data_IF_362806500016
#
_entry.id   IF_362806500016
#
_cell.length_a   1.000
_cell.length_b   1.000
_cell.length_c   1.000
_cell.angle_alpha   90.00
_cell.angle_beta   90.00
_cell.angle_gamma   90.00
#
_symmetry.space_group_name_H-M   'P 1'
#
loop_
_entity.id
_entity.type
_entity.pdbx_description
1 polymer ?
#
# COMPACT_ATOMS: atom_id res chain seq x y z
N UNK A 1 12.91 -22.15 -59.65
CA UNK A 1 14.01 -21.22 -59.65
C UNK A 1 13.35 -20.14 -58.47
N UNK A 2 14.57 -20.43 -57.23
CA UNK A 2 14.25 -19.18 -56.32
C UNK A 2 14.10 -17.84 -56.16
N UNK A 3 13.47 -17.39 -55.31
CA UNK A 3 14.00 -16.47 -54.70
C UNK A 3 12.83 -16.03 -52.77
N UNK A 4 12.94 -16.12 -51.82
CA UNK A 4 13.70 -15.37 -50.87
C UNK A 4 12.78 -14.24 -50.47
N UNK A 5 11.78 -14.53 -49.50
CA UNK A 5 12.13 -13.83 -47.74
C UNK A 5 11.29 -13.18 -47.77
N UNK A 6 10.17 -12.77 -46.73
CA UNK A 6 10.47 -12.17 -45.27
C UNK A 6 9.78 -12.37 -43.96
N UNK A 7 10.17 -13.22 -43.19
CA UNK A 7 9.52 -13.64 -42.02
C UNK A 7 9.55 -12.88 -40.64
N UNK A 8 8.81 -12.32 -40.08
CA UNK A 8 8.04 -11.17 -38.97
C UNK A 8 8.10 -12.69 -38.17
N UNK A 9 8.67 -13.20 -37.32
CA UNK A 9 8.75 -13.58 -35.87
C UNK A 9 7.82 -12.82 -34.63
N UNK A 10 6.72 -13.04 -34.43
CA UNK A 10 6.02 -12.81 -33.43
C UNK A 10 6.56 -13.58 -32.13
N UNK A 11 7.15 -12.98 -31.29
CA UNK A 11 7.48 -13.38 -29.60
C UNK A 11 6.90 -13.60 -28.62
N UNK A 12 5.40 -14.78 -28.58
CA UNK A 12 4.72 -14.91 -27.45
C UNK A 12 5.49 -15.58 -26.40
N UNK A 13 5.99 -14.43 -25.41
CA UNK A 13 6.32 -15.25 -23.83
C UNK A 13 5.05 -16.01 -23.49
N UNK A 14 5.19 -17.29 -23.32
CA UNK A 14 4.30 -17.95 -22.22
C UNK A 14 5.24 -18.44 -21.04
N UNK A 15 4.88 -17.94 -20.09
CA UNK A 15 5.25 -18.48 -18.78
C UNK A 15 4.39 -19.48 -18.34
N UNK A 16 5.42 -20.79 -18.11
CA UNK A 16 4.96 -21.94 -17.63
C UNK A 16 5.21 -22.04 -16.72
N UNK A 17 3.92 -22.40 -15.70
CA UNK A 17 3.74 -22.74 -14.16
C UNK A 17 3.96 -24.31 -14.16
N UNK A 18 4.91 -24.82 -13.54
CA UNK A 18 5.02 -26.03 -13.16
C UNK A 18 4.52 -26.41 -12.10
N UNK A 19 3.88 -27.11 -11.62
CA UNK A 19 3.80 -27.80 -10.54
C UNK A 19 4.29 -29.25 -10.39
N UNK A 20 4.89 -29.09 -9.33
CA UNK A 20 6.25 -30.60 -9.34
C UNK A 20 5.99 -30.87 -7.78
N UNK A 21 5.73 -31.91 -8.19
CA UNK A 21 5.96 -33.47 -7.20
C UNK A 21 7.41 -33.61 -7.18
N UNK A 22 8.56 -33.78 -5.91
CA UNK A 22 9.68 -34.76 -5.84
C UNK A 22 10.69 -35.48 -6.75
N UNK A 23 11.57 -35.35 -7.15
CA UNK A 23 12.96 -35.80 -6.58
C UNK A 23 14.18 -34.96 -6.66
N UNK A 24 14.77 -35.23 -5.67
CA UNK A 24 16.20 -34.31 -5.57
C UNK A 24 17.31 -34.71 -6.47
N UNK A 25 17.95 -34.06 -6.89
CA UNK A 25 19.30 -33.95 -7.21
C UNK A 25 20.42 -32.59 -6.93
N UNK A 26 21.45 -32.64 -6.67
CA UNK A 26 22.37 -31.76 -5.84
C UNK A 26 22.79 -30.67 -6.77
N UNK A 27 23.16 -29.62 -6.22
CA UNK A 27 24.39 -29.00 -6.56
C UNK A 27 24.16 -27.47 -7.07
N UNK A 28 23.79 -26.36 -6.08
CA UNK A 28 24.66 -25.15 -5.92
C UNK A 28 23.83 -24.12 -6.46
N UNK A 29 23.15 -22.76 -5.39
CA UNK A 29 23.72 -21.28 -5.87
C UNK A 29 22.72 -20.71 -4.67
N UNK A 30 23.10 -20.34 -3.46
CA UNK A 30 22.93 -18.92 -3.04
C UNK A 30 21.60 -18.51 -2.84
N UNK A 31 20.66 -19.23 -2.17
CA UNK A 31 19.77 -19.02 -1.21
C UNK A 31 19.39 -19.49 -0.43
N UNK A 32 20.07 -20.27 0.73
CA UNK A 32 19.69 -20.09 1.98
C UNK A 32 18.16 -19.95 2.26
N UNK A 33 17.15 -20.64 1.90
CA UNK A 33 15.76 -21.03 2.34
C UNK A 33 15.79 -20.78 3.96
N UNK A 34 16.02 -19.94 4.41
CA UNK A 34 15.89 -20.07 5.72
C UNK A 34 14.86 -20.63 6.54
N UNK A 35 15.19 -21.57 7.30
CA UNK A 35 14.12 -22.48 7.44
C UNK A 35 13.19 -21.91 8.80
N UNK A 36 11.94 -22.15 8.77
CA UNK A 36 11.30 -21.29 9.88
C UNK A 36 11.07 -21.84 11.51
N UNK A 37 12.16 -21.16 12.30
CA UNK A 37 12.04 -21.42 13.48
C UNK A 37 11.28 -22.01 14.51
N UNK A 38 11.43 -23.09 14.65
CA UNK A 38 10.62 -24.49 15.81
C UNK A 38 10.14 -23.38 16.76
N UNK A 39 8.78 -23.76 17.22
CA UNK A 39 7.72 -23.04 18.13
C UNK A 39 9.08 -22.88 19.53
N UNK A 40 9.42 -23.68 20.38
CA UNK A 40 10.24 -23.88 21.15
C UNK A 40 11.50 -22.75 21.23
N UNK A 41 12.20 -22.19 19.88
CA UNK A 41 13.10 -21.48 19.81
C UNK A 41 12.42 -20.01 19.77
N UNK A 42 10.95 -19.61 19.24
CA UNK A 42 9.38 -18.65 19.76
C UNK A 42 9.83 -18.49 20.95
N UNK A 43 9.14 -19.47 21.69
CA UNK A 43 9.14 -19.34 23.17
C UNK A 43 10.53 -19.19 23.57
N UNK A 44 11.28 -19.42 23.32
CA UNK A 44 12.76 -19.28 24.80
C UNK A 44 13.23 -17.62 24.35
N UNK A 45 12.58 -16.98 22.74
CA UNK A 45 12.89 -15.57 22.24
C UNK A 45 11.69 -14.20 23.17
N UNK A 46 11.17 -15.05 23.79
CA UNK A 46 9.99 -14.60 24.26
C UNK A 46 10.22 -14.49 26.04
N UNK A 47 10.84 -15.74 26.12
CA UNK A 47 11.62 -15.34 27.74
C UNK A 47 12.41 -14.70 28.15
N UNK A 48 13.66 -14.70 26.90
CA UNK A 48 14.85 -13.83 27.20
C UNK A 48 14.29 -12.38 26.92
N UNK A 49 13.29 -11.93 26.25
CA UNK A 49 13.37 -10.44 25.63
C UNK A 49 13.78 -10.17 24.70
N UNK A 50 14.22 -11.33 23.65
CA UNK A 50 15.08 -10.90 22.47
C UNK A 50 14.05 -10.82 21.21
N UNK A 51 12.63 -11.28 21.51
CA UNK A 51 11.77 -11.52 20.15
C UNK A 51 12.13 -10.73 19.35
N UNK A 52 11.51 -9.36 19.54
CA UNK A 52 11.12 -8.03 17.97
C UNK A 52 12.83 -8.35 17.39
N UNK A 53 13.71 -8.29 18.33
CA UNK A 53 15.23 -8.23 17.51
C UNK A 53 15.57 -9.43 16.77
N UNK A 54 15.22 -10.65 16.99
CA UNK A 54 14.95 -12.39 16.44
C UNK A 54 13.85 -12.18 15.14
N UNK A 55 13.10 -11.62 15.35
CA UNK A 55 11.85 -11.73 14.30
C UNK A 55 12.27 -10.65 13.13
N UNK A 56 13.13 -9.64 12.94
CA UNK A 56 13.75 -9.24 11.90
C UNK A 56 14.73 -10.00 10.76
N UNK A 57 14.99 -11.10 11.53
CA UNK A 57 16.19 -12.31 10.80
C UNK A 57 15.20 -13.45 10.31
N UNK A 58 13.57 -13.52 10.64
CA UNK A 58 12.88 -14.68 10.26
C UNK A 58 12.31 -14.53 8.66
N UNK A 59 12.75 -15.26 7.74
CA UNK A 59 11.83 -15.62 6.70
C UNK A 59 10.64 -15.79 6.43
N UNK A 60 10.15 -16.58 7.33
CA UNK A 60 9.30 -17.48 6.88
C UNK A 60 8.57 -18.21 8.63
N UNK A 61 7.72 -18.58 8.56
CA UNK A 61 6.73 -19.11 10.00
C UNK A 61 6.40 -20.98 9.17
N UNK A 62 6.07 -21.55 9.95
CA UNK A 62 5.25 -22.70 10.18
C UNK A 62 3.99 -22.32 11.26
N UNK A 63 3.18 -23.35 11.28
CA UNK A 63 2.06 -23.05 11.74
C UNK A 63 1.88 -23.09 13.70
N UNK A 64 2.87 -24.25 13.66
CA UNK A 64 3.53 -24.02 15.36
C UNK A 64 3.94 -22.76 15.77
N UNK A 65 5.01 -21.89 15.45
CA UNK A 65 5.62 -20.71 15.74
C UNK A 65 4.50 -19.87 15.09
N UNK A 66 3.76 -19.86 14.48
CA UNK A 66 2.86 -18.97 14.44
C UNK A 66 2.03 -18.60 15.52
N UNK A 67 1.71 -20.07 15.60
CA UNK A 67 0.83 -20.18 17.05
C UNK A 67 1.15 -19.67 18.48
N UNK A 68 2.32 -19.65 18.36
CA UNK A 68 3.14 -19.49 19.77
C UNK A 68 2.87 -18.03 19.95
N UNK A 69 3.26 -16.93 18.56
CA UNK A 69 3.75 -15.53 18.37
C UNK A 69 1.99 -14.86 18.58
N UNK A 70 1.22 -15.30 18.21
CA UNK A 70 -0.31 -15.16 18.99
C UNK A 70 -1.30 -15.56 20.09
N UNK A 71 -0.46 -16.12 20.95
CA UNK A 71 -0.67 -16.60 22.33
C UNK A 71 -0.26 -15.38 23.02
N UNK A 72 1.04 -15.05 22.82
CA UNK A 72 1.96 -14.30 23.24
C UNK A 72 1.27 -12.77 23.58
N UNK A 73 0.96 -12.38 24.64
CA UNK A 73 0.56 -10.59 24.62
C UNK A 73 2.05 -9.94 25.20
N UNK A 74 2.23 -9.29 23.78
CA UNK A 74 3.49 -8.34 23.64
C UNK A 74 3.37 -7.93 24.66
N UNK A 75 4.26 -7.15 25.23
CA UNK A 75 3.69 -6.08 26.45
C UNK A 75 2.81 -4.97 26.91
N UNK A 76 2.10 -5.27 27.49
CA UNK A 76 1.03 -3.88 28.14
C UNK A 76 0.56 -3.06 27.22
N UNK A 77 0.39 -2.61 26.39
CA UNK A 77 0.21 -1.09 25.36
C UNK A 77 0.90 -1.83 23.85
N UNK A 78 1.49 -2.97 23.61
CA UNK A 78 1.90 -2.79 22.54
C UNK A 78 0.37 -3.74 21.45
N UNK A 79 0.22 -2.64 20.60
CA UNK A 79 -1.37 -2.69 20.21
C UNK A 79 -0.39 -3.67 18.76
N UNK A 80 0.47 -4.10 18.64
CA UNK A 80 1.00 -4.44 17.16
C UNK A 80 1.63 -5.37 17.33
N UNK A 81 1.82 -6.34 16.57
CA UNK A 81 2.92 -7.53 15.91
C UNK A 81 3.80 -7.38 14.94
N UNK A 82 4.55 -7.15 14.56
CA UNK A 82 5.77 -6.94 13.93
C UNK A 82 6.18 -7.37 13.41
N UNK A 83 6.39 -8.30 12.12
CA UNK A 83 6.94 -9.26 11.64
C UNK A 83 7.95 -9.35 10.42
N UNK A 84 8.49 -7.97 10.35
CA UNK A 84 9.42 -7.12 8.96
C UNK A 84 10.56 -7.99 8.44
N UNK A 85 11.10 -8.94 8.91
CA UNK A 85 12.01 -10.17 8.52
C UNK A 85 11.25 -10.87 7.34
N UNK A 86 9.64 -11.43 7.74
CA UNK A 86 9.10 -12.38 6.52
C UNK A 86 8.83 -11.70 5.28
N UNK A 87 9.30 -12.64 4.59
CA UNK A 87 9.43 -12.37 2.79
C UNK A 87 8.63 -13.28 2.23
N UNK A 88 7.62 -14.93 3.39
CA UNK A 88 6.50 -15.19 2.65
C UNK A 88 5.96 -16.14 3.83
N UNK A 89 4.73 -15.79 3.34
CA UNK A 89 3.51 -17.14 4.17
C UNK A 89 3.12 -17.79 3.85
N UNK A 90 2.34 -18.96 4.07
CA UNK A 90 1.17 -19.55 3.87
C UNK A 90 0.15 -19.01 4.07
N UNK A 91 -1.43 -19.15 3.30
CA UNK A 91 -2.38 -18.96 3.71
C UNK A 91 -2.87 -19.51 5.41
N UNK A 92 -2.36 -20.19 5.75
CA UNK A 92 -2.75 -20.83 7.10
C UNK A 92 -2.31 -20.06 7.96
N UNK A 93 -0.83 -19.73 7.64
CA UNK A 93 0.38 -19.01 9.16
C UNK A 93 -0.70 -17.43 8.64
N UNK A 94 -1.40 -17.31 7.40
CA UNK A 94 -1.96 -15.62 7.42
C UNK A 94 -3.12 -15.62 7.97
N UNK A 95 -3.69 -16.64 8.21
CA UNK A 95 -5.08 -16.64 8.90
C UNK A 95 -4.93 -16.67 10.16
N UNK A 96 -3.77 -17.47 11.07
CA UNK A 96 -3.80 -17.85 12.66
C UNK A 96 -2.64 -15.57 13.02
N UNK A 97 -1.74 -15.97 12.24
CA UNK A 97 -1.40 -14.69 12.18
C UNK A 97 -2.68 -13.24 12.26
N UNK A 98 -3.47 -12.80 12.13
CA UNK A 98 -4.66 -12.39 11.38
C UNK A 98 -5.36 -12.08 13.21
N UNK A 99 -5.16 -13.11 13.91
CA UNK A 99 -6.16 -13.55 14.95
C UNK A 99 -4.63 -13.42 16.26
N UNK A 100 -5.74 -12.60 17.87
CA UNK A 100 -4.37 -12.90 18.83
C UNK A 100 -5.60 -13.54 19.44
N UNK A 101 -4.89 -14.71 20.05
CA UNK A 101 -5.16 -14.94 21.69
C UNK A 101 -6.36 -14.21 22.28
N UNK A 102 -7.35 -14.44 22.57
CA UNK A 102 -8.46 -13.58 23.31
C UNK A 102 -9.32 -12.16 22.65
N UNK A 103 -9.07 -12.29 21.50
CA UNK A 103 -9.90 -11.77 20.80
C UNK A 103 -9.20 -9.70 20.42
N UNK A 104 -8.19 -9.81 21.43
CA UNK A 104 -7.82 -8.48 21.47
C UNK A 104 -7.34 -7.90 19.53
N UNK A 105 -7.93 -6.39 19.16
CA UNK A 105 -7.42 -5.79 18.23
C UNK A 105 -5.97 -5.27 18.07
N UNK A 106 -5.45 -6.29 17.22
CA UNK A 106 -3.61 -6.10 17.20
C UNK A 106 -3.99 -5.37 15.43
N UNK A 107 -2.67 -4.98 15.51
CA UNK A 107 -2.01 -4.32 14.52
C UNK A 107 -0.93 -5.19 13.70
N UNK A 108 -1.37 -5.66 12.71
CA UNK A 108 -0.14 -6.43 12.12
C UNK A 108 0.80 -6.51 10.98
N UNK A 109 1.69 -5.98 10.96
CA UNK A 109 2.86 -5.51 9.85
C UNK A 109 3.79 -6.37 9.11
N UNK A 110 3.33 -6.65 8.00
CA UNK A 110 4.19 -7.46 7.18
C UNK A 110 5.14 -7.43 6.34
N UNK A 111 5.53 -6.33 6.79
CA UNK A 111 6.29 -5.39 5.83
C UNK A 111 8.16 -5.73 4.71
N UNK A 112 8.12 -6.88 5.51
CA UNK A 112 9.05 -7.87 4.90
C UNK A 112 8.44 -8.46 3.59
N UNK A 113 6.99 -8.41 3.10
CA UNK A 113 6.21 -9.67 2.41
C UNK A 113 6.19 -8.75 0.69
N UNK A 114 7.24 -8.66 -0.20
CA UNK A 114 7.14 -7.83 -1.69
C UNK A 114 6.68 -8.46 -2.30
N UNK A 115 5.63 -9.39 -1.68
CA UNK A 115 4.55 -10.36 -2.92
C UNK A 115 3.52 -11.21 -2.48
N UNK A 116 2.31 -11.00 -2.38
CA UNK A 116 1.47 -11.95 -2.05
C UNK A 116 0.75 -13.00 -3.48
N UNK A 117 0.05 -14.25 -2.47
CA UNK A 117 -0.79 -14.66 -3.72
C UNK A 117 -2.26 -14.03 -3.16
N UNK A 118 -3.13 -14.50 -4.36
CA UNK A 118 -4.70 -14.12 -4.02
C UNK A 118 -4.99 -14.95 -2.13
N UNK A 119 -4.95 -16.37 -2.26
CA UNK A 119 -5.24 -17.18 -1.13
C UNK A 119 -4.51 -16.36 0.42
N UNK A 120 -3.39 -16.08 0.27
CA UNK A 120 -2.55 -15.26 1.40
C UNK A 120 -3.65 -13.94 1.87
N UNK A 121 -3.50 -12.96 0.60
CA UNK A 121 -4.59 -11.82 0.88
C UNK A 121 -6.00 -12.05 1.36
N UNK A 122 -6.93 -13.43 1.36
CA UNK A 122 -8.23 -13.52 1.36
C UNK A 122 -7.60 -14.04 2.85
N UNK A 123 -6.62 -14.74 3.21
CA UNK A 123 -6.25 -15.07 4.57
C UNK A 123 -6.34 -13.95 5.29
N UNK A 124 -5.22 -13.21 5.14
CA UNK A 124 -5.12 -11.81 6.07
C UNK A 124 -6.06 -11.01 6.20
N UNK A 125 -7.64 -10.64 5.14
CA UNK A 125 -8.62 -10.48 5.40
C UNK A 125 -9.67 -10.74 6.26
N UNK A 126 -9.38 -11.82 7.14
CA UNK A 126 -10.22 -12.89 8.00
C UNK A 126 -10.04 -11.71 9.48
N UNK A 127 -8.52 -11.45 9.92
CA UNK A 127 -8.83 -10.64 10.79
C UNK A 127 -9.32 -8.86 11.12
N UNK A 128 -9.69 -8.65 12.48
CA UNK A 128 -10.44 -8.18 12.73
C UNK A 128 -9.68 -7.29 13.54
N UNK A 129 -10.08 -5.71 13.60
CA UNK A 129 -9.44 -4.73 14.90
C UNK A 129 -7.86 -4.29 14.21
N UNK A 130 -7.70 -3.44 14.99
CA UNK A 130 -5.91 -2.91 14.41
C UNK A 130 -5.87 -2.21 12.63
N UNK A 131 -4.88 -2.23 12.64
CA UNK A 131 -4.00 -1.92 10.60
C UNK A 131 -3.66 -3.73 10.30
N UNK A 132 -3.86 -3.27 9.10
CA UNK A 132 -2.56 -4.59 8.49
C UNK A 132 -1.88 -3.74 7.51
N UNK A 133 -0.59 -3.65 7.77
CA UNK A 133 0.75 -2.94 6.90
C UNK A 133 0.88 -4.18 6.03
N UNK A 134 1.38 -3.68 4.33
CA UNK A 134 2.29 -4.43 3.70
C UNK A 134 2.73 -3.60 2.83
N UNK A 135 3.60 -2.47 3.57
CA UNK A 135 4.58 -1.67 2.68
C UNK A 135 5.49 -2.26 2.22
N UNK A 136 5.72 -3.69 2.46
CA UNK A 136 6.93 -4.12 1.21
C UNK A 136 6.28 -4.61 -0.08
N UNK A 137 4.82 -4.67 -0.69
CA UNK A 137 4.28 -4.36 -1.88
C UNK A 137 4.37 -3.49 -2.80
N UNK A 138 5.15 -3.43 -3.56
CA UNK A 138 5.75 -2.29 -4.81
C UNK A 138 4.17 -2.32 -5.25
N UNK A 139 3.65 -3.51 -5.91
CA UNK A 139 2.90 -3.41 -6.85
C UNK A 139 1.83 -4.82 -5.90
N UNK A 140 0.57 -4.37 -6.65
CA UNK A 140 -0.41 -5.48 -6.41
C UNK A 140 -1.30 -5.90 -7.76
N UNK A 141 -2.02 -7.01 -8.11
CA UNK A 141 -2.64 -7.70 -9.38
C UNK A 141 -4.03 -7.08 -8.93
N UNK A 142 -5.01 -6.94 -9.89
CA UNK A 142 -6.42 -6.69 -9.41
C UNK A 142 -7.06 -7.84 -8.63
N UNK A 143 -6.71 -9.07 -8.49
CA UNK A 143 -6.94 -10.51 -7.65
C UNK A 143 -6.53 -10.09 -6.13
N UNK A 144 -5.38 -9.89 -6.05
CA UNK A 144 -5.05 -9.44 -4.78
C UNK A 144 -5.54 -7.87 -3.94
N UNK A 145 -5.81 -6.87 -4.66
CA UNK A 145 -6.44 -6.25 -4.83
C UNK A 145 -8.33 -6.26 -4.39
N UNK A 146 -8.81 -6.95 -4.94
CA UNK A 146 -10.16 -8.07 -4.65
C UNK A 146 -10.14 -8.53 -3.10
N UNK A 147 -8.97 -9.42 -2.90
CA UNK A 147 -9.15 -9.92 -1.81
C UNK A 147 -8.65 -8.87 -0.85
N UNK A 148 -8.07 -8.32 -0.42
CA UNK A 148 -7.62 -7.55 0.26
C UNK A 148 -8.80 -6.42 0.85
N UNK A 149 -9.74 -5.88 -0.33
CA UNK A 149 -10.82 -4.80 -0.24
C UNK A 149 -11.74 -5.45 0.54
N UNK A 150 -11.78 -7.14 1.02
CA UNK A 150 -12.68 -7.25 1.93
C UNK A 150 -11.72 -6.94 3.55
N UNK A 151 -11.15 -7.07 3.19
CA UNK A 151 -10.06 -6.14 4.84
C UNK A 151 -11.02 -5.09 5.29
N UNK A 152 -11.64 -5.81 7.06
CA UNK A 152 -12.41 -4.83 8.03
C UNK A 152 -11.93 -3.92 8.49
N UNK A 153 -10.51 -3.44 8.10
CA UNK A 153 -9.14 -2.80 9.42
C UNK A 153 -8.58 -1.89 8.31
N UNK A 154 -8.12 -1.06 8.88
CA UNK A 154 -7.05 0.01 8.23
C UNK A 154 -6.31 -0.53 7.50
N UNK A 155 -5.67 -0.45 5.80
CA UNK A 155 -4.99 -0.82 4.98
C UNK A 155 -3.99 0.06 4.64
N UNK A 156 -2.60 -0.44 4.88
CA UNK A 156 -1.41 0.78 4.73
C UNK A 156 -0.61 -0.02 3.70
N UNK A 157 -0.67 0.62 2.56
CA UNK A 157 -0.40 0.01 1.32
C UNK A 157 1.14 1.12 1.26
N UNK A 158 1.90 1.57 1.84
CA UNK A 158 2.74 2.64 1.47
C UNK A 158 3.79 2.29 0.31
N UNK A 159 4.45 0.87 0.35
CA UNK A 159 5.30 0.28 -0.60
C UNK A 159 4.97 0.86 -2.35
N UNK A 160 3.35 0.95 -2.42
CA UNK A 160 2.96 0.72 -3.49
C UNK A 160 3.62 2.08 -4.86
N UNK A 161 4.19 1.40 -5.68
CA UNK A 161 4.86 2.76 -6.34
C UNK A 161 3.96 2.57 -8.04
N UNK A 162 3.45 1.80 -7.85
CA UNK A 162 1.85 1.80 -9.22
C UNK A 162 0.88 1.26 -8.98
N UNK A 163 0.06 1.68 -9.28
CA UNK A 163 -1.53 1.05 -8.84
C UNK A 163 -2.20 1.13 -10.91
N UNK A 164 -2.40 -0.29 -10.95
CA UNK A 164 -3.19 -0.28 -12.32
C UNK A 164 -4.78 0.05 -12.26
N UNK A 165 -5.25 0.33 -13.24
CA UNK A 165 -6.92 0.89 -13.12
C UNK A 165 -7.60 -0.39 -12.80
N UNK A 166 -7.52 -1.45 -12.92
CA UNK A 166 -8.27 -3.24 -11.89
C UNK A 166 -7.74 -3.04 -10.91
N UNK A 167 -7.05 -2.78 -10.90
CA UNK A 167 -6.46 -2.79 -9.09
C UNK A 167 -7.33 -1.73 -8.13
N UNK A 168 -7.40 -0.12 -8.65
CA UNK A 168 -7.83 1.00 -8.57
C UNK A 168 -9.55 0.50 -8.05
N UNK A 169 -9.88 -0.04 -8.79
CA UNK A 169 -11.22 -0.09 -9.05
C UNK A 169 -11.78 -1.19 -7.61
N UNK A 170 -10.91 -2.34 -7.19
CA UNK A 170 -11.42 -3.29 -6.59
C UNK A 170 -11.02 -2.12 -5.30
N UNK A 171 -9.39 -1.93 -4.65
CA UNK A 171 -9.38 -1.09 -3.88
C UNK A 171 -10.17 -0.01 -3.07
N UNK A 172 -10.52 0.80 -4.19
CA UNK A 172 -12.13 1.67 -3.87
C UNK A 172 -13.68 0.96 -3.26
N UNK A 173 -13.61 -0.15 -3.67
CA UNK A 173 -14.89 -1.41 -2.88
C UNK A 173 -14.13 -1.11 -1.44
N UNK A 174 -13.20 -1.25 -0.56
CA UNK A 174 -12.49 -1.34 0.38
C UNK A 174 -13.41 -0.38 1.79
N UNK A 175 -14.03 -1.00 2.49
CA UNK A 175 -14.86 -0.29 3.51
C UNK A 175 -14.38 0.43 4.71
N UNK A 176 -13.09 0.60 4.91
CA UNK A 176 -12.22 1.17 5.80
C UNK A 176 -11.11 2.02 5.19
N UNK A 177 -9.98 2.60 5.97
CA UNK A 177 -9.68 3.63 5.51
C UNK A 177 -8.06 2.96 4.95
N UNK A 178 -7.72 3.54 3.70
CA UNK A 178 -6.25 2.97 3.52
C UNK A 178 -5.16 4.24 2.90
N UNK A 179 -4.27 3.83 2.66
CA UNK A 179 -3.22 4.56 2.73
C UNK A 179 -2.01 4.20 1.91
N UNK A 180 -1.85 5.19 0.80
CA UNK A 180 -1.07 5.05 -0.71
C UNK A 180 0.17 5.82 -0.83
N UNK A 181 0.94 5.90 0.35
CA UNK A 181 2.21 7.25 0.34
C UNK A 181 3.23 6.87 -0.76
N UNK A 182 3.35 5.74 -0.85
CA UNK A 182 4.31 5.95 -1.39
C UNK A 182 3.92 5.99 -3.54
N UNK A 183 2.60 5.90 -3.65
CA UNK A 183 2.43 6.53 -4.64
C UNK A 183 2.89 7.64 -5.08
N UNK A 184 3.61 7.93 -6.16
CA UNK A 184 4.22 9.34 -6.56
C UNK A 184 3.40 9.81 -7.39
N UNK A 185 2.70 9.11 -8.81
CA UNK A 185 2.00 9.71 -9.67
C UNK A 185 0.80 8.82 -9.89
N UNK A 186 0.14 8.47 -10.57
CA UNK A 186 -1.50 7.86 -11.07
C UNK A 186 -2.13 8.04 -11.95
N UNK A 187 -2.30 7.24 -12.65
CA UNK A 187 -2.78 7.03 -14.09
C UNK A 187 -4.28 7.83 -14.46
N UNK A 188 -5.04 8.97 -15.06
CA UNK A 188 -6.30 9.21 -14.74
C UNK A 188 -7.28 8.25 -14.54
N UNK A 189 -7.14 6.96 -15.24
CA UNK A 189 -8.20 5.97 -15.05
C UNK A 189 -8.44 5.56 -13.67
N UNK A 190 -6.77 5.37 -13.25
CA UNK A 190 -6.95 4.73 -12.04
C UNK A 190 -7.10 5.86 -10.84
N UNK A 191 -6.97 6.79 -10.79
CA UNK A 191 -7.38 8.30 -10.44
C UNK A 191 -9.25 7.94 -10.30
N UNK A 192 -9.18 7.88 -11.97
CA UNK A 192 -10.81 7.84 -11.81
C UNK A 192 -11.37 6.82 -10.81
N UNK A 193 -11.13 5.78 -10.61
CA UNK A 193 -11.63 4.73 -10.20
C UNK A 193 -11.54 4.78 -8.52
N UNK A 194 -10.51 5.29 -7.77
CA UNK A 194 -10.07 5.61 -6.86
C UNK A 194 -11.29 7.01 -5.97
N UNK A 195 -11.38 7.54 -7.02
CA UNK A 195 -12.35 8.78 -6.68
C UNK A 195 -14.25 8.09 -6.31
N UNK A 196 -13.97 6.79 -6.32
CA UNK A 196 -15.54 6.08 -5.87
C UNK A 196 -15.05 5.75 -4.51
N UNK A 197 -14.18 5.82 -3.79
CA UNK A 197 -13.73 5.55 -2.24
C UNK A 197 -14.47 6.67 -1.36
N UNK A 198 -15.15 6.06 -0.54
CA UNK A 198 -16.00 6.64 -0.21
C UNK A 198 -15.80 7.13 1.59
N UNK A 199 -14.51 6.00 2.15
CA UNK A 199 -13.46 6.56 3.36
C UNK A 199 -12.12 7.17 3.09
N UNK A 200 -11.54 7.07 4.16
CA UNK A 200 -10.56 8.37 4.42
C UNK A 200 -9.25 7.49 3.70
N UNK A 201 -8.75 7.82 2.59
CA UNK A 201 -7.63 7.76 1.89
C UNK A 201 -6.43 8.70 1.65
N UNK A 202 -5.50 8.54 1.82
CA UNK A 202 -4.13 9.01 2.23
C UNK A 202 -3.16 8.91 1.00
N UNK A 203 -3.42 9.74 0.08
CA UNK A 203 -1.98 9.84 -1.05
C UNK A 203 -1.23 10.75 -1.39
N UNK A 204 -0.46 11.47 0.31
CA UNK A 204 0.32 11.89 0.39
C UNK A 204 2.23 12.05 -0.42
N UNK A 205 2.16 10.85 -1.08
CA UNK A 205 3.18 11.01 -2.27
C UNK A 205 2.89 11.45 -3.77
N UNK A 206 2.04 11.89 -3.92
CA UNK A 206 1.54 12.38 -5.14
C UNK A 206 2.35 13.75 -5.20
N UNK A 207 2.96 13.86 -6.78
CA UNK A 207 4.00 14.92 -6.98
C UNK A 207 2.79 15.74 -8.12
N UNK A 208 1.71 15.48 -8.65
CA UNK A 208 1.27 15.60 -9.58
C UNK A 208 -0.88 15.50 -9.60
N UNK A 209 -1.42 16.56 -9.43
CA UNK A 209 -2.62 16.48 -9.50
C UNK A 209 -3.61 16.54 -10.93
N UNK A 210 -4.04 15.69 -11.45
CA UNK A 210 -4.47 15.77 -12.85
C UNK A 210 -6.20 16.03 -12.36
N UNK A 211 -6.46 15.00 -11.48
CA UNK A 211 -7.94 14.20 -11.69
C UNK A 211 -8.42 15.52 -10.34
N UNK A 212 -9.59 15.87 -10.87
CA UNK A 212 -10.57 16.93 -10.17
C UNK A 212 -11.57 15.84 -9.63
N UNK A 213 -12.18 14.94 -9.58
CA UNK A 213 -12.96 13.97 -8.82
C UNK A 213 -12.03 13.10 -8.03
N UNK A 214 -10.60 13.00 -8.39
CA UNK A 214 -9.91 12.14 -7.06
C UNK A 214 -9.64 13.47 -5.96
N UNK A 215 -9.18 14.28 -6.45
CA UNK A 215 -8.86 15.54 -5.65
C UNK A 215 -10.35 16.12 -4.71
N UNK A 216 -11.43 16.14 -5.27
CA UNK A 216 -12.66 16.37 -4.44
C UNK A 216 -12.78 15.51 -3.32
N UNK A 217 -12.86 13.89 -4.16
CA UNK A 217 -12.87 12.79 -3.04
C UNK A 217 -11.98 12.91 -2.13
N UNK A 218 -10.68 13.25 -2.07
CA UNK A 218 -9.40 12.79 -0.89
C UNK A 218 -10.00 14.38 0.02
N UNK A 219 -10.53 15.21 -0.45
CA UNK A 219 -10.24 16.52 0.08
C UNK A 219 -11.80 16.41 1.01
N UNK A 220 -12.96 16.21 0.71
CA UNK A 220 -14.16 15.48 0.93
C UNK A 220 -13.72 14.25 2.58
N UNK A 221 -12.97 13.36 2.13
CA UNK A 221 -12.91 11.91 3.12
C UNK A 221 -11.62 12.56 3.88
N UNK A 222 -10.79 13.40 3.79
CA UNK A 222 -10.00 13.42 4.48
C UNK A 222 -10.06 14.77 5.41
N UNK A 223 -11.05 15.48 5.48
CA UNK A 223 -11.14 17.12 5.85
C UNK A 223 -10.47 17.37 7.23
N UNK A 224 -9.28 18.45 7.20
CA UNK A 224 -8.64 18.16 8.74
C UNK A 224 -7.06 17.70 8.06
N UNK A 225 -6.83 16.72 7.24
CA UNK A 225 -5.64 15.66 7.33
C UNK A 225 -5.80 15.98 6.08
N UNK A 226 -5.88 15.95 4.71
CA UNK A 226 -5.37 16.05 3.64
C UNK A 226 -3.61 16.80 3.60
N UNK A 227 -3.41 16.74 2.81
CA UNK A 227 -1.45 16.96 2.60
C UNK A 227 -1.38 16.42 1.21
N UNK A 228 -0.78 17.29 0.72
CA UNK A 228 -0.45 17.69 -0.50
C UNK A 228 0.81 18.10 -0.58
N UNK A 229 2.08 18.04 0.37
CA UNK A 229 3.10 18.72 0.68
C UNK A 229 4.14 18.50 -0.52
N UNK A 230 3.58 17.53 -1.53
CA UNK A 230 5.04 16.49 -2.49
C UNK A 230 4.38 17.31 -3.74
N UNK A 231 3.27 17.59 -4.08
CA UNK A 231 2.41 18.42 -5.09
C UNK A 231 3.22 19.68 -5.84
N UNK A 232 3.91 19.46 -6.51
CA UNK A 232 4.50 20.35 -7.88
C UNK A 232 3.38 20.94 -9.07
N UNK A 233 2.96 20.01 -9.45
CA UNK A 233 2.41 20.61 -10.87
C UNK A 233 0.41 20.83 -10.53
N UNK A 234 -0.62 20.70 -10.45
CA UNK A 234 -1.70 20.88 -10.10
C UNK A 234 -2.49 21.19 -12.12
N UNK A 235 -3.01 20.40 -12.18
CA UNK A 235 -4.66 20.80 -13.34
C UNK A 235 -5.41 22.09 -13.20
N UNK A 236 -5.86 22.39 -14.46
CA UNK A 236 -6.69 23.64 -14.22
C UNK A 236 -7.98 23.35 -13.58
N UNK A 237 -8.65 21.51 -13.80
CA UNK A 237 -9.75 21.03 -12.65
C UNK A 237 -9.38 21.18 -11.67
N UNK A 238 -8.31 20.83 -11.07
CA UNK A 238 -8.06 20.60 -9.63
C UNK A 238 -7.62 22.06 -9.10
N UNK A 239 -7.22 23.36 -9.68
CA UNK A 239 -7.18 24.48 -9.33
C UNK A 239 -8.72 24.55 -8.78
N UNK A 240 -9.69 24.40 -9.61
CA UNK A 240 -11.06 24.60 -9.69
C UNK A 240 -11.85 24.78 -8.33
N UNK A 241 -11.27 23.21 -7.87
CA UNK A 241 -11.67 22.16 -7.08
C UNK A 241 -11.04 22.65 -5.79
N UNK A 242 -10.07 23.48 -6.04
CA UNK A 242 -8.94 23.74 -4.76
C UNK A 242 -9.78 24.63 -4.16
N UNK A 243 -9.70 26.05 -5.31
CA UNK A 243 -10.68 27.41 -5.13
C UNK A 243 -12.03 27.11 -4.40
N UNK A 244 -12.74 25.92 -4.41
CA UNK A 244 -14.04 25.90 -4.01
C UNK A 244 -14.11 24.76 -2.65
N UNK A 245 -12.64 24.78 -2.25
CA UNK A 245 -12.50 23.87 -1.01
C UNK A 245 -13.28 24.72 0.42
N UNK A 246 -14.41 24.54 1.11
CA UNK A 246 -14.61 25.02 2.05
C UNK A 246 -13.90 23.94 3.58
N UNK A 247 -13.43 23.33 3.43
CA UNK A 247 -13.27 22.29 4.82
C UNK A 247 -12.45 22.68 6.07
N UNK A 248 -12.27 22.53 7.12
CA UNK A 248 -12.06 22.28 8.49
C UNK A 248 -10.48 23.78 8.37
N UNK A 249 -9.62 22.83 8.12
CA UNK A 249 -8.23 23.24 7.87
C UNK A 249 -7.83 23.95 6.65
N UNK A 250 -6.68 24.67 6.76
CA UNK A 250 -6.10 25.02 5.43
C UNK A 250 -5.30 23.85 4.62
N UNK A 251 -5.39 23.98 3.66
CA UNK A 251 -4.40 23.41 2.26
C UNK A 251 -3.33 23.89 1.76
N UNK A 252 -2.07 23.21 2.50
CA UNK A 252 -1.30 24.18 2.23
C UNK A 252 -0.46 23.08 1.23
N UNK A 253 0.06 24.63 -0.30
CA UNK A 253 0.49 23.58 -1.46
C UNK A 253 2.47 23.90 -1.82
N UNK A 254 3.12 23.88 0.15
CA UNK A 254 4.43 24.35 -0.17
C UNK A 254 5.76 23.57 -1.78
N UNK A 255 5.28 22.76 -1.81
CA UNK A 255 5.54 21.77 -2.72
C UNK A 255 5.59 22.28 -3.79
N UNK A 256 4.46 23.39 -4.68
CA UNK A 256 3.92 23.60 -5.53
C UNK A 256 5.20 24.46 -6.97
N UNK A 257 5.70 24.46 -7.69
CA UNK A 257 6.64 24.51 -8.63
C UNK A 257 5.89 25.45 -9.98
N UNK A 258 4.99 24.72 -10.44
CA UNK A 258 4.40 25.42 -11.48
C UNK A 258 2.75 25.60 -11.34
N UNK A 259 2.22 27.03 -11.69
CA UNK A 259 1.08 27.39 -11.58
C UNK A 259 0.76 28.59 -12.43
N UNK A 260 0.34 28.23 -13.37
CA UNK A 260 -0.93 29.99 -14.09
C UNK A 260 -1.15 30.45 -13.86
N UNK A 261 -0.85 32.17 -14.40
CA UNK A 261 -1.37 33.22 -13.95
C UNK A 261 -2.94 33.46 -13.56
N UNK A 262 -3.97 32.40 -14.12
CA UNK A 262 -4.67 32.23 -14.08
C UNK A 262 -5.42 31.67 -12.76
N UNK A 263 -4.84 30.63 -12.52
CA UNK A 263 -5.26 29.28 -11.76
C UNK A 263 -4.64 29.92 -10.02
N UNK A 264 -3.36 30.77 -10.27
CA UNK A 264 -2.56 31.63 -8.88
C UNK A 264 -4.07 32.32 -8.59
N UNK A 265 -4.67 33.33 -9.32
CA UNK A 265 -5.34 34.00 -8.80
C UNK A 265 -6.60 33.36 -8.57
N UNK A 266 -6.86 32.77 -9.30
CA UNK A 266 -8.53 31.69 -8.84
C UNK A 266 -8.25 31.26 -7.38
N UNK A 267 -6.52 30.75 -6.80
CA UNK A 267 -6.29 30.08 -5.69
C UNK A 267 -6.23 31.25 -4.57
N UNK A 268 -5.59 32.14 -5.07
CA UNK A 268 -5.48 33.69 -4.30
C UNK A 268 -7.00 33.74 -3.18
N UNK A 269 -7.85 33.66 -4.29
CA UNK A 269 -9.55 34.06 -3.95
C UNK A 269 -9.63 33.65 -3.05
N UNK A 270 -9.26 32.46 -2.31
CA UNK A 270 -9.81 31.17 -1.08
C UNK A 270 -8.42 31.62 -0.28
N UNK A 271 -8.91 32.20 1.16
CA UNK A 271 -8.11 32.12 2.31
C UNK A 271 -7.47 30.67 2.75
N UNK A 272 -8.54 29.73 1.94
CA UNK A 272 -7.84 28.53 2.60
C UNK A 272 -7.18 27.48 2.22
N UNK A 273 -6.45 27.98 1.12
CA UNK A 273 -5.37 27.45 0.15
C UNK A 273 -4.39 28.66 0.48
N UNK A 274 -2.75 27.94 0.89
CA UNK A 274 -1.47 28.30 1.42
C UNK A 274 -1.03 27.97 0.05
N UNK A 275 -0.48 28.86 -0.55
CA UNK A 275 0.56 29.12 -1.94
C UNK A 275 2.03 29.61 -1.36
N UNK A 276 2.65 28.77 -2.06
CA UNK A 276 4.02 29.12 -1.74
C UNK A 276 4.10 30.87 -2.29
N UNK A 277 5.33 31.31 -1.61
CA UNK A 277 5.20 32.35 -1.74
C UNK A 277 5.67 33.46 -3.33
N UNK A 278 6.18 32.66 -4.17
CA UNK A 278 6.26 32.96 -5.23
C UNK A 278 5.25 33.10 -6.25
N UNK A 279 3.85 32.46 -5.54
CA UNK A 279 2.45 32.46 -6.05
C UNK A 279 1.64 33.48 -5.71
N UNK A 280 1.84 34.06 -4.61
CA UNK A 280 0.79 35.08 -3.33
C UNK A 280 0.96 35.96 -4.01
N UNK A 281 1.22 37.00 -5.13
CA UNK A 281 1.27 38.23 -5.57
C UNK A 281 1.35 37.84 -7.02
N UNK A 282 0.70 38.74 -8.15
CA UNK A 282 0.35 39.14 -9.46
C UNK A 282 1.98 39.14 -9.93
N UNK A 283 2.27 38.46 -11.08
CA UNK A 283 3.86 38.71 -11.86
C UNK A 283 3.93 40.04 -11.84
N UNK A 284 5.31 40.51 -11.63
CA UNK A 284 5.22 42.38 -12.39
C UNK A 284 5.20 41.96 -13.48
N UNK A 285 4.83 42.55 -14.11
CA UNK A 285 5.00 42.92 -15.84
C UNK A 285 5.80 43.86 -16.46
#
# INVERSE_FOLDING_TARGET
MNSNRHATKFVISIVLLLAGHSLAKTGNSGAVATESPPAELIESWIADGTLSTKLRTVKTLNVEAAKVLVKHKVAVGDRTLDLPGLTSITPEVARILSFREGGEAVGLHLDGLTTITPEVAEALATGQGGGLSLNGLTTISAEVAKRLSGVKRKLVLNGLKTLSREAAVELAKHKSKFTLTGLTEISDEAAEALSQHSQTMLLNGLTRLTSASLTATVLRSNDGFANFKKVQTISDGVAKVLAEYRGTKPIELPGLTELSEVNAALLRANQKIVLPSKFQKPEQQ
#
